data_IF_907367369215
#
_entry.id   IF_907367369215
#
_cell.length_a   1.000
_cell.length_b   1.000
_cell.length_c   1.000
_cell.angle_alpha   90.00
_cell.angle_beta   90.00
_cell.angle_gamma   90.00
#
_symmetry.space_group_name_H-M   'P 1'
#
loop_
_entity.id
_entity.type
_entity.pdbx_description
1 polymer ?
#
# COMPACT_ATOMS: atom_id res chain seq x y z
N UNK A 1 -33.12 19.75 -35.35
CA UNK A 1 -32.90 18.20 -34.71
C UNK A 1 -32.15 18.40 -33.51
N UNK A 2 -33.16 18.54 -32.47
CA UNK A 2 -32.29 18.38 -30.71
C UNK A 2 -32.20 16.92 -30.59
N UNK A 3 -31.56 16.34 -29.80
CA UNK A 3 -31.00 16.11 -28.62
C UNK A 3 -30.43 15.44 -27.44
N UNK A 4 -30.45 15.15 -26.44
CA UNK A 4 -29.57 14.18 -25.76
C UNK A 4 -28.50 13.29 -26.29
N UNK A 5 -27.26 13.24 -25.18
CA UNK A 5 -27.47 13.39 -24.08
C UNK A 5 -27.05 11.80 -23.42
N UNK A 6 -26.03 11.59 -22.22
CA UNK A 6 -25.87 10.66 -21.16
C UNK A 6 -25.62 9.41 -21.94
N UNK A 7 -24.43 8.71 -20.86
CA UNK A 7 -23.87 8.80 -19.92
C UNK A 7 -22.73 8.05 -19.54
N UNK A 8 -21.76 8.76 -18.85
CA UNK A 8 -20.58 8.21 -18.55
C UNK A 8 -21.20 7.53 -17.54
N UNK A 9 -20.70 6.40 -17.54
CA UNK A 9 -20.89 5.49 -16.06
C UNK A 9 -19.80 5.63 -14.99
N UNK A 10 -20.44 6.45 -13.75
CA UNK A 10 -18.94 6.86 -12.89
C UNK A 10 -19.32 5.46 -11.92
N UNK A 11 -17.78 4.43 -12.07
CA UNK A 11 -17.97 3.38 -11.05
C UNK A 11 -17.68 4.48 -9.88
N UNK A 12 -17.85 5.25 -9.08
CA UNK A 12 -17.50 5.75 -7.81
C UNK A 12 -18.14 4.01 -6.60
N UNK A 13 -16.95 3.53 -6.21
CA UNK A 13 -16.66 2.73 -5.61
C UNK A 13 -16.90 3.71 -4.11
N UNK A 14 -17.83 4.09 -3.39
CA UNK A 14 -18.12 4.86 -2.31
C UNK A 14 -17.60 4.15 -1.20
N UNK A 15 -16.77 4.13 -0.83
CA UNK A 15 -16.01 3.42 0.61
C UNK A 15 -16.86 4.70 1.89
N UNK A 16 -17.76 4.14 2.12
CA UNK A 16 -18.81 4.69 3.19
C UNK A 16 -17.99 3.63 4.57
N UNK A 17 -17.60 4.53 5.19
CA UNK A 17 -17.27 3.92 6.44
C UNK A 17 -18.83 4.20 7.17
N UNK A 18 -19.57 2.72 7.59
CA UNK A 18 -20.87 2.90 8.52
C UNK A 18 -20.42 3.09 9.49
N UNK A 19 -21.04 4.23 10.69
CA UNK A 19 -20.89 3.88 12.17
C UNK A 19 -21.23 2.68 12.67
N UNK A 20 -20.82 1.58 13.13
CA UNK A 20 -21.36 0.89 14.67
C UNK A 20 -20.73 -0.30 14.84
N UNK A 21 -19.75 -0.50 15.96
CA UNK A 21 -19.56 -2.15 16.33
C UNK A 21 -18.23 -2.08 16.40
N UNK A 22 -17.23 -2.20 16.84
CA UNK A 22 -16.18 -2.80 17.55
C UNK A 22 -15.32 -2.23 16.72
N UNK A 23 -13.63 -1.07 17.16
CA UNK A 23 -12.77 -0.93 16.39
C UNK A 23 -12.00 -1.89 16.25
N UNK A 24 -12.15 -2.79 15.03
CA UNK A 24 -11.66 -3.98 14.14
C UNK A 24 -10.10 -3.06 13.80
N UNK A 25 -9.12 -3.91 14.35
CA UNK A 25 -7.77 -3.39 13.85
C UNK A 25 -7.75 -3.46 12.44
N UNK A 26 -7.81 -2.54 11.93
CA UNK A 26 -7.51 -2.45 10.49
C UNK A 26 -6.20 -2.71 10.53
N UNK A 27 -5.94 -3.84 9.39
CA UNK A 27 -5.01 -4.67 8.91
C UNK A 27 -4.11 -3.21 8.20
N UNK A 28 -2.61 -3.68 8.25
CA UNK A 28 -2.12 -2.71 7.78
C UNK A 28 -1.08 -3.15 6.82
N UNK A 29 -0.97 -2.29 6.14
CA UNK A 29 -0.08 -2.83 4.79
C UNK A 29 1.33 -2.12 4.82
N UNK A 30 2.45 -2.38 4.94
CA UNK A 30 3.76 -1.82 4.97
C UNK A 30 4.13 -1.66 3.68
N UNK A 31 4.64 -0.44 3.38
CA UNK A 31 5.40 0.03 1.86
C UNK A 31 6.71 -0.25 1.86
N UNK A 32 7.45 0.24 1.17
CA UNK A 32 8.75 -0.19 0.89
C UNK A 32 9.74 0.90 1.33
N UNK A 33 8.63 2.55 1.16
CA UNK A 33 9.80 3.09 1.71
C UNK A 33 9.70 3.44 3.57
N UNK A 34 8.55 2.91 4.30
CA UNK A 34 8.82 2.87 5.87
C UNK A 34 9.88 2.07 6.11
N UNK A 35 9.96 0.85 5.51
CA UNK A 35 10.65 -0.11 5.68
C UNK A 35 12.32 0.05 5.38
N UNK A 36 13.01 0.58 3.83
CA UNK A 36 14.13 0.95 3.95
C UNK A 36 14.08 2.31 5.24
N UNK A 37 13.48 3.05 5.38
CA UNK A 37 13.61 4.12 6.45
C UNK A 37 14.03 3.56 7.66
N UNK A 38 13.19 2.62 8.17
CA UNK A 38 13.06 1.83 9.61
C UNK A 38 15.07 1.18 9.19
N UNK A 39 15.53 0.69 8.20
CA UNK A 39 16.88 0.23 7.62
C UNK A 39 17.75 1.12 8.00
N UNK A 40 17.28 2.16 7.38
CA UNK A 40 18.58 3.74 7.71
C UNK A 40 18.18 4.09 8.74
N UNK A 41 17.64 3.74 9.96
CA UNK A 41 17.58 4.32 11.50
C UNK A 41 16.75 5.19 11.62
N UNK A 42 15.75 5.46 11.27
CA UNK A 42 14.67 6.37 11.15
C UNK A 42 14.36 6.11 12.47
N UNK A 43 14.02 7.03 13.27
CA UNK A 43 13.49 6.91 14.76
C UNK A 43 11.82 6.71 14.74
N UNK A 44 11.38 7.64 13.38
CA UNK A 44 9.83 7.71 13.59
C UNK A 44 9.38 6.61 12.79
N UNK A 45 10.53 6.25 11.57
CA UNK A 45 10.07 4.98 11.19
C UNK A 45 9.52 3.39 11.95
N UNK A 46 10.35 3.81 12.80
CA UNK A 46 10.71 2.74 13.78
C UNK A 46 9.70 2.63 15.06
N UNK A 47 9.29 3.62 15.57
CA UNK A 47 8.18 4.16 16.42
C UNK A 47 6.82 3.59 15.99
N UNK A 48 6.58 3.91 14.32
CA UNK A 48 5.61 3.52 13.85
C UNK A 48 5.13 2.41 13.69
N UNK A 49 6.75 1.47 13.08
CA UNK A 49 6.23 0.28 13.04
C UNK A 49 6.29 -0.91 14.27
N UNK A 50 6.38 -0.68 14.89
CA UNK A 50 6.61 -0.69 16.85
C UNK A 50 5.00 -0.78 17.20
N UNK A 51 4.40 0.66 16.86
CA UNK A 51 3.13 1.13 16.92
C UNK A 51 1.62 0.42 16.58
N UNK A 52 2.11 0.01 15.34
CA UNK A 52 1.38 -0.45 14.10
C UNK A 52 1.26 -2.16 14.52
N UNK A 53 2.86 -2.64 15.11
CA UNK A 53 2.79 -4.06 15.37
C UNK A 53 2.42 -4.66 16.70
N UNK A 54 1.89 -3.28 17.97
CA UNK A 54 1.74 -3.61 19.00
C UNK A 54 0.11 -3.87 18.84
N UNK A 55 -0.63 -3.27 17.77
CA UNK A 55 -1.85 -3.72 17.30
C UNK A 55 -2.55 -4.46 16.75
N UNK A 56 -1.24 -4.94 15.98
CA UNK A 56 -1.78 -6.51 14.75
C UNK A 56 -0.58 -6.72 13.81
N UNK A 57 -0.83 -8.09 13.30
CA UNK A 57 0.59 -8.45 12.05
C UNK A 57 0.48 -7.31 11.13
N UNK A 58 1.68 -7.10 11.13
CA UNK A 58 2.49 -6.22 9.90
C UNK A 58 2.17 -7.32 8.44
N UNK A 59 1.36 -6.43 7.43
CA UNK A 59 1.29 -7.16 6.20
C UNK A 59 2.24 -6.59 5.18
N UNK A 60 2.74 -6.97 4.09
CA UNK A 60 3.72 -6.77 2.91
C UNK A 60 3.37 -7.44 1.43
N UNK A 61 3.26 -6.47 0.22
CA UNK A 61 3.73 -7.35 -0.43
C UNK A 61 4.75 -7.84 -1.42
N UNK A 62 5.18 -9.24 -1.68
CA UNK A 62 5.88 -9.71 -2.19
C UNK A 62 6.77 -8.66 -3.01
N UNK A 63 6.22 -7.61 -3.81
CA UNK A 63 6.93 -5.99 -4.54
C UNK A 63 7.88 -5.58 -3.41
N UNK A 64 7.23 -5.09 -2.27
CA UNK A 64 7.79 -4.58 -1.23
C UNK A 64 9.44 -5.31 -0.52
N UNK A 65 9.20 -6.60 -0.19
CA UNK A 65 10.09 -7.55 -0.38
C UNK A 65 11.32 -7.67 -1.19
N UNK A 66 11.12 -7.41 -2.79
CA UNK A 66 11.64 -7.51 -4.05
C UNK A 66 12.42 -6.15 -3.89
N UNK A 67 12.03 -4.89 -3.64
CA UNK A 67 12.55 -3.84 -3.51
C UNK A 67 13.33 -3.66 -2.50
N UNK A 68 13.45 -3.57 -1.10
CA UNK A 68 14.02 -3.66 -0.09
C UNK A 68 15.32 -4.62 -0.23
N UNK A 69 14.83 -6.02 -0.91
CA UNK A 69 16.30 -6.44 -1.19
C UNK A 69 17.10 -6.02 -2.07
N UNK A 70 16.86 -6.07 -3.15
CA UNK A 70 17.35 -4.75 -4.25
C UNK A 70 17.98 -3.64 -4.15
N UNK A 71 17.22 -2.89 -3.10
CA UNK A 71 18.21 -1.80 -2.58
C UNK A 71 18.95 -1.76 -1.03
N UNK A 72 19.13 -3.54 -0.70
CA UNK A 72 19.97 -3.73 0.50
C UNK A 72 21.64 -3.45 0.02
N UNK A 73 21.85 -3.18 1.12
CA UNK A 73 23.50 -2.63 0.89
C UNK A 73 24.39 -3.80 1.46
N UNK A 74 26.01 -3.76 1.03
CA UNK A 74 26.56 -4.66 1.88
C UNK A 74 26.36 -4.07 3.27
N UNK A 75 26.64 -5.25 4.41
CA UNK A 75 26.60 -5.34 5.64
C UNK A 75 24.88 -5.15 6.37
N UNK A 76 23.98 -5.00 5.96
CA UNK A 76 22.70 -5.14 5.59
C UNK A 76 21.63 -6.24 5.88
N UNK A 77 22.52 -7.08 5.55
CA UNK A 77 21.87 -8.44 5.03
C UNK A 77 21.22 -9.32 6.45
N UNK A 78 21.77 -8.95 7.19
CA UNK A 78 21.38 -9.47 8.73
C UNK A 78 20.24 -9.18 9.17
N UNK A 79 20.09 -7.71 9.35
CA UNK A 79 19.26 -6.62 9.71
C UNK A 79 17.99 -6.86 8.77
N UNK A 80 18.43 -6.77 7.55
CA UNK A 80 17.36 -6.82 6.87
C UNK A 80 16.51 -8.26 7.09
N UNK A 81 17.35 -9.23 6.77
CA UNK A 81 16.07 -10.54 6.88
C UNK A 81 15.44 -11.02 8.54
N UNK A 82 16.36 -10.44 9.14
CA UNK A 82 15.33 -10.36 10.32
C UNK A 82 14.14 -9.37 10.04
N UNK A 83 14.23 -8.20 9.85
CA UNK A 83 12.93 -7.53 9.25
C UNK A 83 11.94 -8.24 8.38
N UNK A 84 12.82 -8.44 7.37
CA UNK A 84 11.63 -9.17 6.66
C UNK A 84 10.89 -10.53 7.29
N UNK A 85 11.41 -11.40 8.11
CA UNK A 85 10.47 -12.36 8.78
C UNK A 85 9.87 -11.89 9.51
N UNK A 86 9.75 -10.86 10.26
CA UNK A 86 8.65 -10.63 10.83
C UNK A 86 6.93 -10.29 10.30
N UNK A 87 6.98 -10.27 8.95
CA UNK A 87 5.71 -9.35 8.28
C UNK A 87 5.18 -10.41 7.53
N UNK A 88 3.92 -10.39 7.30
CA UNK A 88 2.81 -11.62 7.01
C UNK A 88 3.25 -10.99 5.52
N UNK A 89 3.47 -11.77 4.57
CA UNK A 89 3.78 -11.42 3.06
C UNK A 89 2.50 -12.08 2.03
N UNK A 90 2.58 -10.97 0.83
CA UNK A 90 0.98 -11.85 0.18
C UNK A 90 1.63 -11.40 -1.15
N UNK A 91 1.57 -12.70 -1.87
CA UNK A 91 2.10 -13.12 -3.43
C UNK A 91 1.20 -12.11 -4.47
N UNK A 92 2.35 -11.72 -5.88
CA UNK A 92 1.18 -10.71 -6.47
C UNK A 92 1.05 -11.93 -7.83
N UNK A 93 -0.03 -12.78 -7.50
CA UNK A 93 -0.96 -13.44 -8.60
C UNK A 93 -1.97 -13.18 -9.29
N UNK A 94 -2.29 -13.75 -10.09
CA UNK A 94 -3.63 -13.18 -11.27
C UNK A 94 -4.63 -12.05 -10.57
N UNK A 95 -5.07 -12.34 -9.53
CA UNK A 95 -5.82 -11.91 -9.14
C UNK A 95 -5.34 -9.99 -8.50
N UNK A 96 -4.40 -10.33 -7.88
CA UNK A 96 -3.73 -8.95 -7.78
C UNK A 96 -3.02 -8.34 -9.11
N UNK A 97 -2.74 -8.82 -10.06
CA UNK A 97 -2.33 -8.35 -11.11
C UNK A 97 -3.65 -7.55 -11.97
N UNK A 98 -4.72 -8.74 -12.14
CA UNK A 98 -5.22 -7.68 -12.62
C UNK A 98 -6.27 -6.47 -12.03
N UNK A 99 -6.29 -6.50 -10.74
CA UNK A 99 -6.72 -5.24 -9.65
C UNK A 99 -5.59 -3.91 -9.95
N UNK A 100 -4.24 -4.85 -10.16
CA UNK A 100 -3.55 -3.55 -10.77
C UNK A 100 -3.71 -3.08 -11.48
N UNK A 101 -3.67 -4.02 -12.96
CA UNK A 101 -4.01 -3.15 -14.11
C UNK A 101 -5.61 -2.71 -14.01
N UNK A 102 -6.21 -2.74 -13.38
CA UNK A 102 -7.50 -1.98 -13.17
C UNK A 102 -7.46 -0.12 -12.64
N UNK A 103 -6.48 -0.45 -11.56
CA UNK A 103 -6.14 0.70 -11.16
C UNK A 103 -5.53 1.55 -12.01
N UNK A 104 -4.60 1.00 -12.53
CA UNK A 104 -3.78 1.42 -13.82
C UNK A 104 -4.58 2.22 -14.87
N UNK A 105 -5.22 1.53 -15.61
CA UNK A 105 -6.27 1.74 -16.27
C UNK A 105 -6.96 3.70 -15.76
N UNK A 106 -7.62 3.37 -14.44
CA UNK A 106 -8.20 4.48 -13.83
C UNK A 106 -6.93 5.60 -13.62
N UNK A 107 -5.74 5.68 -13.02
CA UNK A 107 -4.66 6.55 -12.59
C UNK A 107 -3.59 6.95 -13.56
N UNK A 108 -2.79 6.03 -13.95
CA UNK A 108 -1.92 6.66 -15.21
C UNK A 108 -1.96 7.67 -15.91
N UNK A 109 -3.21 7.86 -16.73
CA UNK A 109 -3.29 8.56 -17.31
C UNK A 109 -3.37 10.35 -16.39
N UNK A 110 -3.65 10.64 -15.41
CA UNK A 110 -3.53 11.42 -14.99
C UNK A 110 -2.51 11.50 -13.78
N UNK A 111 -1.84 10.66 -13.60
CA UNK A 111 -0.91 10.72 -12.09
C UNK A 111 0.53 9.80 -12.86
N UNK A 112 1.33 10.41 -13.60
CA UNK A 112 2.19 10.15 -14.23
C UNK A 112 3.42 9.36 -13.34
N UNK A 113 3.49 9.92 -11.47
CA UNK A 113 4.25 9.72 -11.10
C UNK A 113 4.28 8.07 -10.23
N UNK A 114 3.24 7.36 -10.71
CA UNK A 114 2.90 6.23 -9.85
C UNK A 114 3.26 4.70 -11.09
N UNK A 115 3.96 3.45 -10.95
CA UNK A 115 4.71 2.86 -11.65
C UNK A 115 3.50 1.52 -11.37
N UNK A 116 4.00 0.41 -11.83
CA UNK A 116 3.61 -0.76 -11.86
C UNK A 116 3.65 -1.49 -10.64
N UNK A 117 4.54 -1.31 -9.31
CA UNK A 117 4.91 -1.53 -8.32
C UNK A 117 4.11 -0.93 -7.24
N UNK A 118 4.19 0.78 -7.32
CA UNK A 118 2.76 1.30 -6.35
C UNK A 118 1.65 0.46 -6.43
N UNK A 119 1.28 0.04 -8.09
CA UNK A 119 -0.31 -0.27 -8.19
C UNK A 119 -0.36 -1.71 -7.87
N UNK A 120 0.83 -2.52 -7.90
CA UNK A 120 0.58 -3.84 -7.31
C UNK A 120 0.51 -3.50 -5.70
N UNK A 121 1.34 -2.98 -4.75
CA UNK A 121 1.57 -2.68 -3.29
C UNK A 121 -0.04 -2.49 -3.07
N UNK A 122 -0.56 -1.46 -4.05
CA UNK A 122 -2.21 -1.04 -3.60
C UNK A 122 -2.88 -1.49 -4.02
N UNK A 123 -3.08 -2.73 -5.16
CA UNK A 123 -4.16 -3.76 -5.12
C UNK A 123 -4.06 -4.85 -3.80
N UNK A 124 -2.91 -5.38 -3.96
CA UNK A 124 -2.42 -6.35 -2.38
C UNK A 124 -3.43 -5.18 -0.95
N UNK A 125 -3.10 -4.66 -1.33
CA UNK A 125 -3.60 -3.25 -0.27
C UNK A 125 -5.07 -3.42 -0.01
N UNK A 126 -6.14 -3.08 -1.09
CA UNK A 126 -7.35 -3.09 -1.67
C UNK A 126 -8.07 -4.31 -1.15
N UNK A 127 -7.48 -5.70 -1.72
CA UNK A 127 -7.66 -7.19 -1.73
C UNK A 127 -8.03 -7.64 -0.34
N UNK A 128 -6.85 -6.90 0.40
CA UNK A 128 -6.34 -7.36 2.37
C UNK A 128 -7.73 -6.36 2.79
N UNK A 129 -8.35 -5.24 2.52
CA UNK A 129 -8.96 -4.64 3.42
C UNK A 129 -8.26 -3.59 3.93
N UNK A 130 -6.46 -3.12 3.62
CA UNK A 130 -5.70 -3.00 4.38
C UNK A 130 -5.08 -1.22 3.95
N UNK A 131 -5.13 -0.69 4.68
CA UNK A 131 -4.54 0.76 4.67
C UNK A 131 -2.90 0.64 4.79
N UNK A 132 -2.24 1.18 3.46
CA UNK A 132 -1.54 1.24 3.36
C UNK A 132 -0.76 2.19 4.24
N UNK A 133 0.76 1.87 4.78
CA UNK A 133 2.09 2.58 5.51
C UNK A 133 3.00 2.96 4.77
N UNK A 134 2.52 4.13 3.74
CA UNK A 134 3.80 4.87 3.33
C UNK A 134 4.25 6.06 3.70
N UNK A 135 5.30 6.78 3.36
CA UNK A 135 5.56 8.45 2.87
C UNK A 135 5.17 8.86 1.27
N UNK A 136 4.84 7.81 0.17
CA UNK A 136 4.64 8.06 -0.91
C UNK A 136 3.52 8.21 -1.25
N UNK A 137 2.19 9.38 -0.52
CA UNK A 137 1.13 9.11 -0.39
C UNK A 137 0.52 9.89 -1.59
N UNK A 138 1.30 10.87 -2.66
CA UNK A 138 1.17 11.02 -3.94
C UNK A 138 1.30 9.89 -4.58
N UNK A 139 1.32 8.63 -4.42
CA UNK A 139 1.52 7.25 -5.75
C UNK A 139 0.17 6.67 -5.26
N UNK A 140 -0.34 6.93 -4.18
CA UNK A 140 -1.58 6.40 -3.82
C UNK A 140 -3.14 6.93 -3.65
N UNK A 141 -3.21 7.49 -4.62
CA UNK A 141 -4.46 8.69 -4.90
C UNK A 141 -5.73 8.12 -4.76
N UNK A 142 -5.78 6.28 -4.75
CA UNK A 142 -7.28 5.67 -4.97
C UNK A 142 -7.31 5.64 -3.25
N UNK A 143 -6.83 6.09 -2.33
CA UNK A 143 -6.61 5.76 -0.79
C UNK A 143 -7.40 7.05 -0.48
N UNK A 144 -8.65 7.41 -0.26
CA UNK A 144 -9.10 8.48 0.73
C UNK A 144 -8.70 8.68 2.02
N UNK A 145 -8.28 10.03 1.78
CA UNK A 145 -7.92 10.73 3.07
C UNK A 145 -6.08 9.82 3.84
N UNK A 146 -5.61 9.35 2.85
CA UNK A 146 -4.40 8.43 3.14
C UNK A 146 -3.05 9.74 3.83
N UNK A 147 -2.44 9.42 4.54
CA UNK A 147 -1.54 10.74 5.22
C UNK A 147 -0.06 9.85 5.41
N UNK A 148 1.13 10.71 5.13
CA UNK A 148 2.26 10.17 5.18
C UNK A 148 2.12 9.22 7.00
N UNK A 149 2.88 8.88 7.25
CA UNK A 149 2.61 8.10 9.11
C UNK A 149 3.47 9.21 10.17
N UNK A 150 4.46 9.99 9.58
CA UNK A 150 5.11 10.48 10.09
C UNK A 150 6.24 11.72 8.84
#
# INVERSE_FOLDING_TARGET
MAGAGRGRRRVGGSFAVGAAGGRHAMTVLVDTSVLIDHLRGSADATAVLERERSAGPLHASEITRLEVLAGMRAGEEQRTRFLLSALRWHPVDAEVAERAGELGRTWLPSHHGIDGADLAIAATAILLDARPLTRNVRHFPMFAGLRAPY
#
